data_IF_538398700539
#
_entry.id   IF_538398700539
#
_cell.length_a   1.000
_cell.length_b   1.000
_cell.length_c   1.000
_cell.angle_alpha   90.00
_cell.angle_beta   90.00
_cell.angle_gamma   90.00
#
_symmetry.space_group_name_H-M   'P 1'
#
loop_
_entity.id
_entity.type
_entity.pdbx_description
1 polymer ?
#
# COMPACT_ATOMS: atom_id res chain seq x y z
N UNK A 1 13.91 -53.14 13.48
CA UNK A 1 12.59 -52.42 14.21
C UNK A 1 12.12 -51.36 13.54
N UNK A 2 11.63 -51.05 12.41
CA UNK A 2 11.80 -49.70 11.68
C UNK A 2 10.78 -49.01 12.27
N UNK A 3 10.96 -47.93 12.56
CA UNK A 3 10.07 -46.95 13.16
C UNK A 3 8.78 -46.35 11.84
N UNK A 4 7.55 -46.69 12.50
CA UNK A 4 6.47 -46.04 11.57
C UNK A 4 6.60 -44.93 11.60
N UNK A 5 5.72 -44.61 10.51
CA UNK A 5 5.69 -42.98 9.89
C UNK A 5 4.92 -42.63 11.12
N UNK A 6 4.08 -43.32 12.21
CA UNK A 6 3.37 -42.40 13.36
C UNK A 6 4.25 -42.15 14.06
N UNK A 7 5.80 -42.17 14.73
CA UNK A 7 6.47 -41.59 15.39
C UNK A 7 6.89 -40.67 15.06
N UNK A 8 6.88 -40.03 13.56
CA UNK A 8 7.46 -38.52 13.49
C UNK A 8 6.83 -37.38 14.32
N UNK A 9 7.33 -36.52 14.89
CA UNK A 9 6.63 -35.06 15.77
C UNK A 9 5.98 -34.30 14.60
N UNK A 10 4.98 -34.18 15.18
CA UNK A 10 3.98 -33.06 14.02
C UNK A 10 4.38 -32.13 13.68
N UNK A 11 5.11 -31.47 12.72
CA UNK A 11 5.21 -30.56 12.17
C UNK A 11 4.58 -29.26 13.03
N UNK A 12 5.28 -27.91 13.62
CA UNK A 12 4.29 -27.19 14.10
C UNK A 12 3.46 -26.37 13.33
N UNK A 13 2.13 -26.55 13.39
CA UNK A 13 0.81 -26.21 12.95
C UNK A 13 0.77 -24.39 13.26
N UNK A 14 1.59 -23.95 13.98
CA UNK A 14 1.76 -22.84 14.08
C UNK A 14 2.90 -21.59 13.21
N UNK A 15 2.30 -20.39 13.28
CA UNK A 15 3.27 -19.08 12.21
C UNK A 15 4.89 -19.37 12.89
N UNK A 16 5.31 -19.40 11.99
CA UNK A 16 7.39 -19.20 12.16
C UNK A 16 7.13 -17.90 13.36
N UNK A 17 6.82 -16.61 12.44
CA UNK A 17 6.54 -15.32 13.50
C UNK A 17 6.07 -14.54 12.85
N UNK A 18 5.69 -13.46 13.02
CA UNK A 18 4.31 -11.93 13.15
C UNK A 18 5.21 -11.06 13.11
N UNK A 19 5.28 -9.81 12.28
CA UNK A 19 5.89 -8.74 11.98
C UNK A 19 4.59 -7.57 11.87
N UNK A 20 4.88 -6.97 13.23
CA UNK A 20 4.14 -5.73 13.24
C UNK A 20 5.00 -4.17 13.34
N UNK A 21 4.68 -3.02 12.57
CA UNK A 21 6.07 -1.85 12.72
C UNK A 21 5.27 -1.73 14.04
N UNK A 22 6.27 -0.91 14.87
CA UNK A 22 6.16 -0.12 16.09
C UNK A 22 5.97 1.21 15.94
N UNK A 23 4.86 1.54 16.91
CA UNK A 23 4.44 3.19 16.47
C UNK A 23 5.85 4.23 16.05
N UNK A 24 6.99 3.89 16.65
CA UNK A 24 7.93 4.84 15.99
C UNK A 24 8.19 4.06 15.10
N UNK A 25 8.75 3.07 14.18
CA UNK A 25 8.60 2.84 13.00
C UNK A 25 7.22 3.31 12.28
N UNK A 26 6.15 3.47 12.32
CA UNK A 26 4.86 4.36 11.62
C UNK A 26 5.30 5.64 11.66
N UNK A 27 6.09 6.41 12.84
CA UNK A 27 6.25 7.88 12.46
C UNK A 27 7.41 8.12 11.84
N UNK A 28 8.20 7.15 11.44
CA UNK A 28 9.41 7.02 11.06
C UNK A 28 9.36 6.71 9.53
N UNK A 29 8.36 5.93 8.81
CA UNK A 29 7.76 6.42 7.74
C UNK A 29 7.20 7.29 7.24
N UNK A 30 5.59 7.57 7.89
CA UNK A 30 5.37 8.85 7.40
C UNK A 30 6.43 10.38 7.58
N UNK A 31 6.90 10.35 8.36
CA UNK A 31 7.85 11.10 8.01
C UNK A 31 8.94 10.89 6.33
N UNK A 32 9.28 10.26 6.18
CA UNK A 32 10.04 9.49 5.15
C UNK A 32 8.84 9.70 3.65
N UNK A 33 7.95 9.28 4.03
CA UNK A 33 6.37 9.87 3.09
C UNK A 33 6.39 11.29 3.02
N UNK A 34 6.58 12.16 3.31
CA UNK A 34 7.16 13.37 3.05
C UNK A 34 7.75 14.06 2.04
N UNK A 35 8.73 13.89 1.79
CA UNK A 35 9.65 13.67 0.66
C UNK A 35 8.96 12.77 -0.37
N UNK A 36 8.74 12.03 -0.62
CA UNK A 36 8.29 11.12 -1.36
C UNK A 36 6.98 11.94 -2.24
N UNK A 37 6.07 12.51 -1.16
CA UNK A 37 5.00 12.86 -1.65
C UNK A 37 5.53 14.96 -1.99
N UNK A 38 6.44 15.01 -1.99
CA UNK A 38 7.09 16.38 -2.24
C UNK A 38 7.74 16.22 -3.91
N UNK A 39 8.36 15.37 -4.12
CA UNK A 39 9.19 14.77 -5.09
C UNK A 39 7.71 14.31 -6.09
N UNK A 40 6.92 13.25 -5.75
CA UNK A 40 6.43 12.81 -6.88
C UNK A 40 5.38 14.43 -7.37
N UNK A 41 4.99 15.15 -5.71
CA UNK A 41 4.34 16.37 -6.52
C UNK A 41 4.54 16.93 -7.53
N UNK A 42 5.77 17.45 -7.59
CA UNK A 42 6.78 18.37 -8.41
C UNK A 42 6.97 17.45 -9.61
N UNK A 43 6.66 15.98 -9.73
CA UNK A 43 6.89 15.02 -10.87
C UNK A 43 5.37 15.67 -11.68
N UNK A 44 4.74 15.13 -11.07
CA UNK A 44 3.17 15.53 -11.70
C UNK A 44 2.72 16.54 -12.30
N UNK A 45 3.25 17.77 -11.06
CA UNK A 45 3.28 19.11 -11.91
C UNK A 45 3.92 19.49 -13.37
N UNK A 46 5.02 19.02 -12.91
CA UNK A 46 5.67 18.97 -14.19
C UNK A 46 4.99 18.34 -15.72
N UNK A 47 4.33 17.19 -15.35
CA UNK A 47 3.55 16.59 -16.50
C UNK A 47 2.30 17.17 -16.65
N UNK A 48 1.69 17.47 -15.84
CA UNK A 48 0.45 17.91 -16.00
C UNK A 48 0.28 19.64 -16.78
N UNK A 49 1.36 20.43 -16.34
CA UNK A 49 1.87 21.93 -16.67
C UNK A 49 2.95 21.50 -18.11
N UNK A 50 3.06 20.48 -18.62
CA UNK A 50 4.24 20.25 -19.82
C UNK A 50 5.58 20.97 -19.59
N UNK A 51 6.21 21.12 -18.12
CA UNK A 51 7.56 21.64 -18.18
C UNK A 51 7.08 23.18 -17.35
N UNK A 52 5.64 23.38 -17.57
CA UNK A 52 5.69 25.11 -17.22
C UNK A 52 5.22 24.73 -15.67
N UNK A 53 6.08 24.98 -14.78
CA UNK A 53 5.96 25.44 -13.41
C UNK A 53 5.20 26.86 -13.42
N UNK A 54 3.81 26.57 -12.62
CA UNK A 54 3.06 28.09 -12.20
C UNK A 54 3.41 29.59 -11.20
N UNK A 55 3.81 30.16 -12.12
CA UNK A 55 4.47 31.21 -11.04
C UNK A 55 4.17 31.37 -9.97
N UNK A 56 2.78 31.31 -9.70
CA UNK A 56 2.17 31.55 -8.00
C UNK A 56 0.80 31.09 -8.47
N UNK A 57 -0.05 30.50 -7.39
CA UNK A 57 -1.41 30.17 -7.22
C UNK A 57 -1.34 29.98 -5.94
N UNK A 58 -3.17 31.15 -5.66
CA UNK A 58 -3.99 30.69 -4.35
C UNK A 58 -4.82 29.55 -4.67
N UNK A 59 -5.08 28.65 -3.84
CA UNK A 59 -5.49 28.17 -3.39
C UNK A 59 -7.12 28.26 -2.25
N UNK A 60 -7.96 28.62 -3.22
CA UNK A 60 -9.42 28.26 -2.77
C UNK A 60 -10.20 27.67 -1.89
N UNK A 61 -11.51 27.38 -0.96
CA UNK A 61 -11.57 26.54 -0.24
C UNK A 61 -12.41 25.40 -1.25
N UNK A 62 -12.99 25.99 -2.28
CA UNK A 62 -13.36 24.71 -3.04
C UNK A 62 -12.35 23.65 -3.50
N UNK A 63 -11.26 24.48 -4.28
CA UNK A 63 -10.22 23.79 -4.53
C UNK A 63 -9.67 23.01 -3.24
N UNK A 64 -9.02 23.34 -2.19
CA UNK A 64 -9.42 22.40 -1.28
C UNK A 64 -9.97 21.04 -1.10
N UNK A 65 -11.30 21.96 -0.80
CA UNK A 65 -11.88 20.16 -0.52
C UNK A 65 -11.86 19.60 -2.03
N UNK A 66 -12.05 19.91 -3.19
CA UNK A 66 -11.61 18.85 -4.56
C UNK A 66 -10.93 18.22 -4.02
N UNK A 67 -9.63 18.38 -3.41
CA UNK A 67 -8.21 18.04 -3.63
C UNK A 67 -8.13 16.72 -2.67
N UNK A 68 -8.69 17.01 -1.32
CA UNK A 68 -8.97 15.78 -0.96
C UNK A 68 -10.23 15.02 -1.02
N UNK A 69 -11.21 15.30 -1.46
CA UNK A 69 -12.04 14.44 -2.36
C UNK A 69 -11.71 13.51 -3.32
N UNK A 70 -10.43 14.35 -3.97
CA UNK A 70 -10.08 13.09 -4.99
C UNK A 70 -8.65 12.22 -4.24
N UNK A 71 -8.04 13.17 -3.53
CA UNK A 71 -7.53 12.32 -2.57
C UNK A 71 -7.79 10.45 -1.97
N UNK A 72 -9.00 11.17 -1.32
CA UNK A 72 -9.79 10.07 -0.37
C UNK A 72 -10.32 8.72 -1.81
N UNK A 73 -10.60 9.68 -2.87
CA UNK A 73 -11.06 9.09 -3.83
C UNK A 73 -9.98 7.90 -4.30
N UNK A 74 -8.82 8.92 -4.73
CA UNK A 74 -7.65 7.83 -5.33
C UNK A 74 -7.41 6.77 -3.83
N UNK A 75 -6.98 7.63 -2.90
CA UNK A 75 -6.71 6.39 -1.39
C UNK A 75 -7.63 5.06 -1.66
N UNK A 76 -8.81 5.03 -1.78
CA UNK A 76 -9.60 4.23 -2.20
C UNK A 76 -9.19 2.94 -3.18
N UNK A 77 -9.18 3.83 -4.07
CA UNK A 77 -8.77 2.93 -5.66
C UNK A 77 -7.59 2.58 -5.33
N UNK A 78 -6.85 2.45 -4.08
CA UNK A 78 -5.11 2.41 -3.99
C UNK A 78 -5.83 0.85 -2.96
N UNK A 79 -6.32 0.98 -2.48
CA UNK A 79 -7.22 -0.33 -1.77
C UNK A 79 -7.78 -1.33 -2.30
N UNK A 80 -8.57 -0.61 -3.02
CA UNK A 80 -9.18 -1.45 -4.40
C UNK A 80 -8.32 -2.57 -5.00
N UNK A 81 -7.10 -1.76 -5.52
CA UNK A 81 -6.06 -2.62 -6.15
C UNK A 81 -5.21 -3.55 -5.13
N UNK A 82 -5.44 -3.66 -4.28
CA UNK A 82 -4.62 -4.42 -3.08
C UNK A 82 -5.74 -5.62 -3.11
N UNK A 83 -7.06 -5.23 -2.94
CA UNK A 83 -8.08 -6.55 -3.14
C UNK A 83 -8.05 -7.01 -4.84
N UNK A 84 -7.86 -6.33 -5.39
CA UNK A 84 -8.39 -6.94 -6.40
C UNK A 84 -6.90 -7.85 -7.12
N UNK A 85 -5.78 -7.90 -6.39
CA UNK A 85 -4.45 -8.47 -6.68
C UNK A 85 -4.79 -9.82 -5.73
N UNK A 86 -5.26 -9.53 -4.46
CA UNK A 86 -5.42 -10.64 -3.55
C UNK A 86 -6.49 -11.79 -3.99
N UNK A 87 -7.43 -10.87 -5.03
CA UNK A 87 -8.70 -11.98 -5.35
C UNK A 87 -8.53 -12.51 -6.48
N UNK A 88 -7.13 -12.02 -7.35
CA UNK A 88 -6.50 -12.87 -8.54
C UNK A 88 -6.19 -13.86 -8.38
N UNK A 89 -5.02 -14.17 -6.59
CA UNK A 89 -4.61 -15.26 -5.99
C UNK A 89 -5.22 -16.18 -5.26
N UNK A 90 -6.52 -16.12 -5.20
CA UNK A 90 -7.70 -16.68 -4.87
C UNK A 90 -8.14 -16.23 -3.48
N UNK A 91 -7.50 -15.00 -2.27
CA UNK A 91 -7.60 -14.94 -1.29
C UNK A 91 -9.27 -13.84 -1.48
N UNK A 92 -9.91 -14.12 -0.51
CA UNK A 92 -11.31 -13.72 -0.01
C UNK A 92 -10.99 -11.73 0.89
N UNK A 93 -10.52 -10.99 -0.11
CA UNK A 93 -9.84 -9.41 0.81
C UNK A 93 -11.20 -8.95 1.65
N UNK A 94 -10.68 -8.32 2.87
CA UNK A 94 -11.72 -7.54 3.16
C UNK A 94 -11.23 -5.89 3.26
N UNK A 95 -12.61 -4.84 3.10
CA UNK A 95 -12.25 -3.51 3.11
C UNK A 95 -12.58 -2.71 4.51
N UNK A 96 -11.76 -1.97 4.87
CA UNK A 96 -12.21 -1.83 6.52
C UNK A 96 -11.54 0.15 6.18
N UNK A 97 -12.22 0.26 6.86
CA UNK A 97 -11.76 2.27 7.28
C UNK A 97 -10.80 2.57 8.82
N UNK A 98 -9.90 2.90 8.54
CA UNK A 98 -8.77 2.96 9.58
C UNK A 98 -9.44 4.29 10.17
N UNK A 99 -9.89 4.22 11.44
CA UNK A 99 -9.92 5.40 12.27
C UNK A 99 -9.47 5.87 13.70
N UNK A 100 -9.08 7.61 13.71
CA UNK A 100 -8.81 7.12 15.21
C UNK A 100 -9.73 8.20 15.88
N UNK A 101 -10.07 7.78 17.15
CA UNK A 101 -11.34 8.10 17.90
C UNK A 101 -12.66 7.97 16.68
N UNK A 102 -13.35 8.91 15.98
CA UNK A 102 -14.53 8.62 14.63
C UNK A 102 -14.28 9.30 13.84
N UNK A 103 -12.81 10.06 13.98
CA UNK A 103 -12.55 10.40 12.36
C UNK A 103 -12.01 9.45 11.81
N UNK A 104 -12.57 9.20 10.03
CA UNK A 104 -11.65 8.29 9.41
C UNK A 104 -10.64 8.74 8.81
N UNK A 105 -9.32 8.19 8.69
CA UNK A 105 -8.33 8.58 8.40
C UNK A 105 -7.55 7.94 6.96
N UNK A 106 -8.20 7.00 6.66
CA UNK A 106 -7.91 6.17 5.86
C UNK A 106 -8.72 4.59 5.73
N UNK A 107 -8.25 4.14 4.53
CA UNK A 107 -8.59 2.84 4.20
C UNK A 107 -7.81 1.63 4.64
N UNK A 108 -8.18 0.52 4.47
CA UNK A 108 -7.16 -0.74 4.51
C UNK A 108 -8.17 -1.97 3.59
N UNK A 109 -6.55 -2.56 3.19
CA UNK A 109 -7.74 -4.18 2.70
C UNK A 109 -6.95 -4.79 3.12
N UNK A 110 -7.15 -6.26 3.52
CA UNK A 110 -6.48 -7.23 3.92
C UNK A 110 -7.07 -8.92 3.88
N UNK A 111 -6.65 -9.76 4.14
CA UNK A 111 -6.83 -11.37 3.59
C UNK A 111 -6.55 -11.94 4.92
N UNK A 112 -7.57 -12.48 5.67
CA UNK A 112 -6.57 -12.34 7.05
C UNK A 112 -7.23 -14.47 6.80
N UNK A 113 -6.41 -15.26 7.09
CA UNK A 113 -6.50 -16.47 7.06
C UNK A 113 -5.91 -17.64 5.48
N UNK A 114 -6.14 -16.67 4.24
CA UNK A 114 -5.12 -16.43 3.01
C UNK A 114 -3.71 -16.50 3.28
N UNK A 115 -2.81 -17.62 2.79
CA UNK A 115 -1.67 -17.22 2.79
C UNK A 115 -1.26 -16.95 1.18
N UNK A 116 -0.42 -16.49 1.33
CA UNK A 116 0.67 -16.06 -0.50
C UNK A 116 1.98 -16.61 -0.14
N UNK A 117 2.15 -17.00 -1.06
CA UNK A 117 3.56 -17.03 -1.37
C UNK A 117 4.12 -15.82 -1.14
N UNK A 118 5.85 -16.35 -1.08
CA UNK A 118 6.49 -14.55 -1.06
C UNK A 118 6.31 -13.82 -2.40
N UNK A 119 6.47 -14.26 -3.32
CA UNK A 119 6.16 -13.84 -4.94
C UNK A 119 4.93 -13.14 -4.99
N UNK A 120 3.76 -14.23 -4.23
CA UNK A 120 2.58 -13.45 -4.56
C UNK A 120 2.11 -11.93 -3.55
N UNK A 121 2.10 -12.22 -2.26
CA UNK A 121 2.91 -10.99 -1.47
C UNK A 121 3.31 -9.81 -1.76
N UNK A 122 4.74 -9.86 -2.78
CA UNK A 122 5.29 -8.56 -3.04
C UNK A 122 4.69 -8.21 -4.37
N UNK A 123 4.40 -8.79 -4.86
CA UNK A 123 3.12 -8.30 -6.11
C UNK A 123 1.87 -7.50 -5.41
N UNK A 124 1.13 -8.17 -4.44
CA UNK A 124 0.20 -7.98 -3.73
C UNK A 124 0.54 -6.10 -3.24
N UNK A 125 1.89 -5.94 -2.32
CA UNK A 125 2.07 -4.93 -1.92
C UNK A 125 2.81 -3.77 -2.88
N UNK A 126 2.87 -4.22 -4.23
CA UNK A 126 3.66 -2.93 -4.54
C UNK A 126 2.59 -2.98 -6.06
N UNK A 127 1.39 -3.70 -6.40
CA UNK A 127 0.64 -3.16 -7.24
C UNK A 127 -0.49 -2.07 -7.31
N UNK A 128 -0.45 -1.29 -6.21
CA UNK A 128 -0.85 -0.04 -5.77
C UNK A 128 -0.19 1.21 -6.60
N UNK A 129 1.43 1.03 -5.41
CA UNK A 129 1.96 1.64 -6.06
C UNK A 129 2.66 1.75 -7.92
N UNK A 130 2.55 0.99 -8.40
CA UNK A 130 3.09 0.94 -9.65
C UNK A 130 1.97 1.28 -10.21
N UNK A 131 0.80 0.65 -10.17
CA UNK A 131 -0.66 1.14 -10.65
C UNK A 131 -1.40 2.45 -10.47
N UNK A 132 -1.09 3.11 -9.71
CA UNK A 132 -1.30 4.48 -9.70
C UNK A 132 -0.55 5.80 -10.03
N UNK A 133 0.84 4.84 -9.84
CA UNK A 133 1.98 6.21 -10.51
C UNK A 133 1.84 5.81 -12.02
N UNK A 134 1.45 4.67 -12.50
CA UNK A 134 1.76 4.79 -14.21
C UNK A 134 0.38 5.35 -14.66
N UNK A 135 -0.55 5.06 -14.25
CA UNK A 135 -2.00 5.45 -14.50
C UNK A 135 -1.91 6.87 -14.17
N UNK A 136 -1.88 7.47 -13.12
CA UNK A 136 -1.88 8.90 -12.24
C UNK A 136 -0.77 9.68 -13.19
N UNK A 137 0.04 9.29 -13.31
CA UNK A 137 1.09 10.08 -14.54
C UNK A 137 0.89 10.33 -15.87
N UNK A 138 0.00 9.40 -16.50
CA UNK A 138 -0.86 9.19 -17.49
C UNK A 138 -1.89 9.98 -17.67
N UNK A 139 -2.43 10.59 -16.38
CA UNK A 139 -3.96 11.06 -16.60
C UNK A 139 -3.73 12.74 -15.86
N UNK A 140 -2.72 12.76 -15.76
CA UNK A 140 -2.00 14.05 -15.26
C UNK A 140 -1.68 14.82 -17.37
N UNK A 141 -1.54 13.93 -18.36
CA UNK A 141 -1.62 14.58 -19.62
C UNK A 141 -3.11 15.13 -19.98
N UNK A 142 -4.04 14.60 -19.26
CA UNK A 142 -5.77 14.67 -19.65
C UNK A 142 -5.36 16.56 -19.35
N UNK A 143 -6.66 16.97 -20.16
CA UNK A 143 -6.95 18.72 -19.88
C UNK A 143 -6.95 18.84 -18.67
N UNK A 144 -7.57 18.09 -17.30
CA UNK A 144 -7.95 17.75 -16.01
C UNK A 144 -6.82 17.58 -15.30
N UNK A 145 -6.03 16.83 -15.95
CA UNK A 145 -4.24 16.46 -15.45
C UNK A 145 -4.44 17.17 -13.56
N UNK A 146 -3.79 18.47 -14.02
CA UNK A 146 -3.58 19.69 -12.85
C UNK A 146 -4.29 19.28 -11.25
N UNK A 147 -5.60 19.06 -11.60
CA UNK A 147 -6.27 18.68 -10.88
C UNK A 147 -6.17 17.45 -9.71
N UNK A 148 -5.15 16.85 -10.75
CA UNK A 148 -5.01 15.49 -10.10
C UNK A 148 -3.69 15.25 -9.10
N UNK A 149 -2.72 16.19 -10.18
CA UNK A 149 -1.31 16.33 -9.28
C UNK A 149 -1.01 15.97 -7.61
N UNK A 150 -1.74 17.54 -7.26
CA UNK A 150 -1.63 17.50 -5.73
C UNK A 150 -2.26 15.63 -5.02
N UNK A 151 -3.16 15.37 -4.88
CA UNK A 151 -3.98 14.09 -5.09
C UNK A 151 -2.81 12.40 -5.14
N UNK A 152 -2.71 12.56 -6.59
CA UNK A 152 -1.86 11.81 -6.94
C UNK A 152 -0.46 11.67 -5.68
N UNK A 153 0.44 13.18 -5.50
CA UNK A 153 1.44 13.00 -4.86
C UNK A 153 0.95 12.58 -3.63
N UNK A 154 0.27 12.93 -2.87
CA UNK A 154 -0.21 12.27 -1.41
C UNK A 154 -0.43 11.33 -1.17
N UNK A 155 -1.01 10.05 -2.17
CA UNK A 155 -0.99 8.42 -2.17
C UNK A 155 0.05 8.09 -2.81
N UNK A 156 0.94 8.21 -3.42
CA UNK A 156 2.05 8.34 -3.95
C UNK A 156 3.13 8.14 -2.53
N UNK A 157 3.01 9.55 -1.45
CA UNK A 157 3.64 9.23 -0.34
C UNK A 157 3.09 8.64 0.43
N UNK A 158 1.77 7.88 0.51
CA UNK A 158 0.87 7.05 1.53
C UNK A 158 1.64 5.76 0.90
N UNK A 159 2.16 5.48 0.23
CA UNK A 159 2.70 3.60 -0.12
C UNK A 159 3.85 3.57 0.58
N UNK A 160 4.32 4.77 1.05
CA UNK A 160 5.50 4.43 1.91
C UNK A 160 5.57 3.39 2.86
N UNK A 161 3.91 2.76 3.32
CA UNK A 161 3.82 1.50 4.18
C UNK A 161 4.24 0.45 3.48
N UNK A 162 3.42 0.55 2.47
CA UNK A 162 3.74 -1.24 1.49
C UNK A 162 5.18 -0.97 0.65
N UNK A 163 5.96 0.16 0.73
CA UNK A 163 7.43 -0.43 0.38
C UNK A 163 7.90 -0.39 1.38
N UNK A 164 8.16 -0.23 2.73
CA UNK A 164 8.34 -0.89 4.20
C UNK A 164 8.19 -2.15 4.40
N UNK A 165 6.79 -2.46 4.25
CA UNK A 165 6.43 -3.95 4.09
C UNK A 165 7.40 -4.79 3.46
N UNK A 166 7.35 -4.29 1.51
CA UNK A 166 8.36 -4.64 0.36
C UNK A 166 9.27 -5.20 1.15
N UNK A 167 10.39 -4.14 1.48
CA UNK A 167 11.42 -3.95 2.29
C UNK A 167 11.51 -5.03 3.09
N UNK A 168 10.87 -5.21 4.09
CA UNK A 168 10.92 -6.58 5.11
C UNK A 168 10.73 -7.51 4.73
N UNK A 169 9.36 -7.81 3.61
CA UNK A 169 9.23 -9.51 3.26
C UNK A 169 10.49 -9.82 2.71
N UNK A 170 10.86 -8.46 1.46
CA UNK A 170 12.39 -8.81 1.35
C UNK A 170 13.61 -9.76 1.52
N UNK A 171 13.42 -9.46 2.90
CA UNK A 171 14.58 -9.91 4.14
C UNK A 171 14.08 -11.40 4.58
N UNK A 172 12.63 -11.75 4.37
CA UNK A 172 12.62 -12.86 4.70
C UNK A 172 13.07 -14.47 3.50
N UNK A 173 13.05 -15.08 4.12
CA UNK A 173 13.25 -16.35 3.46
C UNK A 173 12.43 -17.18 1.78
N UNK A 174 12.88 -17.43 0.85
CA UNK A 174 11.78 -17.23 -0.25
C UNK A 174 10.64 -18.55 0.10
N UNK A 175 11.03 -19.79 0.83
CA UNK A 175 10.29 -20.70 0.83
C UNK A 175 9.36 -20.05 2.52
N UNK A 176 8.87 -19.02 2.93
CA UNK A 176 7.74 -18.88 3.52
C UNK A 176 6.24 -18.36 2.84
N UNK A 177 5.52 -18.67 3.52
CA UNK A 177 4.32 -17.86 3.05
C UNK A 177 3.98 -17.10 3.67
N UNK A 178 3.20 -15.94 3.65
CA UNK A 178 2.42 -14.71 3.93
C UNK A 178 1.36 -14.41 3.92
N UNK A 179 0.93 -14.19 5.24
CA UNK A 179 -0.60 -14.09 5.69
C UNK A 179 -0.71 -12.32 6.10
N UNK A 180 -1.76 -11.50 5.14
CA UNK A 180 -1.54 -10.30 5.21
C UNK A 180 -2.67 -10.17 6.78
N UNK A 181 -2.19 -8.83 7.55
CA UNK A 181 -2.64 -9.02 8.64
C UNK A 181 -3.32 -7.55 8.34
N UNK A 182 -4.45 -6.96 9.36
CA UNK A 182 -4.63 -5.58 9.38
C UNK A 182 -3.06 -4.60 9.95
N UNK A 183 -2.57 -4.79 10.73
CA UNK A 183 -1.25 -4.22 11.44
C UNK A 183 0.21 -4.63 10.78
N UNK A 184 0.61 -5.35 10.22
CA UNK A 184 1.73 -6.45 9.91
C UNK A 184 1.25 -7.60 8.83
N UNK A 185 2.25 -8.23 8.87
CA UNK A 185 2.42 -9.60 7.92
C UNK A 185 3.11 -10.67 9.12
N UNK A 186 1.99 -11.87 9.05
CA UNK A 186 2.51 -12.67 9.48
C UNK A 186 3.25 -14.20 8.43
N UNK A 187 4.37 -14.40 8.97
CA UNK A 187 4.42 -15.61 8.06
C UNK A 187 4.80 -17.43 8.68
N UNK A 188 4.27 -18.10 7.99
CA UNK A 188 4.23 -19.68 7.74
C UNK A 188 5.17 -20.47 6.87
N UNK A 189 5.55 -21.39 7.44
CA UNK A 189 6.48 -22.24 6.57
C UNK A 189 5.97 -22.80 5.82
N UNK A 190 5.68 -22.69 4.35
CA UNK A 190 6.03 -23.14 2.66
C UNK A 190 5.48 -25.12 3.16
#
# INVERSE_FOLDING_TARGET
MAATMSDMPAIPSGPISEWKPSRATWVGWTILGLPMTVLAGLGYVFIATRGAFPASGSANLAQLALVAALTFALAAVHEAVHGLVMSAFGASPEFGVLRVERVPLGFFTTAPGHRFSRRQYLLVALAPFLVITLLGAAACLLPFGGYLAVPLAIVFGGCIGDLAITWHVLGVPSNVECEDLRDGVRFWKA
#
